data_IF_687472831677
#
_entry.id   IF_687472831677
#
_cell.length_a   1.000
_cell.length_b   1.000
_cell.length_c   1.000
_cell.angle_alpha   90.00
_cell.angle_beta   90.00
_cell.angle_gamma   90.00
#
_symmetry.space_group_name_H-M   'P 1'
#
loop_
_entity.id
_entity.type
_entity.pdbx_description
1 polymer ?
#
# COMPACT_ATOMS: atom_id res chain seq x y z
N UNK A 1 31.25 10.06 13.26
CA UNK A 1 30.39 9.72 13.40
C UNK A 1 29.30 10.14 13.87
N UNK A 2 27.92 10.50 13.59
CA UNK A 2 26.89 11.43 14.13
C UNK A 2 25.78 9.72 14.82
N UNK A 3 25.85 9.83 16.07
CA UNK A 3 25.23 8.86 16.59
C UNK A 3 23.87 9.59 16.66
N UNK A 4 22.96 9.68 15.40
CA UNK A 4 21.84 10.30 15.43
C UNK A 4 20.66 8.33 15.57
N UNK A 5 19.94 8.91 16.49
CA UNK A 5 19.11 7.76 17.13
C UNK A 5 18.07 7.16 15.92
N UNK A 6 17.89 6.26 15.23
CA UNK A 6 17.02 6.05 14.40
C UNK A 6 15.84 5.56 15.09
N UNK A 7 14.79 6.10 13.83
CA UNK A 7 13.82 6.70 13.96
C UNK A 7 12.90 5.18 14.22
N UNK A 8 12.00 5.09 14.83
CA UNK A 8 10.57 4.49 15.46
C UNK A 8 9.91 4.56 13.81
N UNK A 9 9.89 3.20 13.17
CA UNK A 9 9.06 2.82 12.15
C UNK A 9 7.69 2.28 13.08
N UNK A 10 6.54 2.91 12.57
CA UNK A 10 5.40 2.10 12.42
C UNK A 10 4.80 1.34 11.03
N UNK A 11 4.66 0.00 11.08
CA UNK A 11 3.95 -0.76 10.28
C UNK A 11 3.02 -1.22 10.03
N UNK A 12 2.21 -0.75 9.23
CA UNK A 12 0.67 -0.93 9.91
C UNK A 12 0.51 -1.57 8.74
N UNK A 13 -0.44 -2.95 9.32
CA UNK A 13 -1.08 -4.44 8.33
C UNK A 13 -2.93 -3.93 8.62
N UNK A 14 -3.11 -3.63 7.32
CA UNK A 14 -5.15 -3.72 7.53
C UNK A 14 -4.96 -5.04 6.22
N UNK A 15 -6.48 -5.71 7.31
CA UNK A 15 -6.65 -6.97 6.45
C UNK A 15 -8.55 -7.15 6.84
N UNK A 16 -8.96 -8.01 5.68
CA UNK A 16 -10.19 -8.55 6.11
C UNK A 16 -10.42 -9.38 4.92
N UNK A 17 -10.94 -10.47 5.17
CA UNK A 17 -11.17 -12.17 5.07
C UNK A 17 -9.75 -12.47 4.44
N UNK A 18 -8.62 -12.31 5.26
CA UNK A 18 -7.18 -12.62 4.38
C UNK A 18 -6.74 -13.93 4.69
N UNK A 19 -7.78 -14.82 5.59
CA UNK A 19 -6.86 -16.10 6.25
C UNK A 19 -5.42 -16.80 5.47
N UNK A 20 -5.58 -16.81 4.31
CA UNK A 20 -4.56 -17.18 3.39
C UNK A 20 -3.60 -16.39 2.64
N UNK A 21 -3.06 -15.09 3.34
CA UNK A 21 -2.25 -14.42 3.25
C UNK A 21 -1.83 -13.89 4.13
N UNK A 22 -2.64 -13.77 5.01
CA UNK A 22 -2.27 -12.67 6.30
C UNK A 22 -0.73 -13.00 7.18
N UNK A 23 -0.43 -14.40 7.77
CA UNK A 23 0.19 -15.23 8.17
C UNK A 23 1.99 -14.63 7.26
N UNK A 24 1.56 -14.86 6.53
CA UNK A 24 3.14 -14.47 6.00
C UNK A 24 3.54 -12.97 5.65
N UNK A 25 2.01 -11.70 5.44
CA UNK A 25 2.60 -10.90 5.42
C UNK A 25 2.72 -10.58 7.09
N UNK A 26 2.08 -10.85 8.44
CA UNK A 26 3.07 -11.10 9.85
C UNK A 26 4.40 -11.20 9.53
N UNK A 27 4.30 -12.51 9.33
CA UNK A 27 6.02 -13.17 9.52
C UNK A 27 6.80 -11.77 8.87
N UNK A 28 6.52 -11.75 8.23
CA UNK A 28 7.86 -10.76 6.58
C UNK A 28 8.04 -9.37 7.58
N UNK A 29 7.05 -9.12 8.41
CA UNK A 29 7.13 -7.93 9.58
C UNK A 29 7.80 -8.39 10.68
N UNK A 30 7.45 -8.95 11.46
CA UNK A 30 8.31 -9.62 12.43
C UNK A 30 9.40 -10.01 12.46
N UNK A 31 9.88 -10.63 11.21
CA UNK A 31 12.00 -10.90 11.24
C UNK A 31 12.60 -10.00 10.18
N UNK A 32 11.51 -8.50 10.76
CA UNK A 32 12.77 -7.67 10.00
C UNK A 32 13.81 -7.85 11.30
N UNK A 33 15.23 -7.80 10.75
CA UNK A 33 16.29 -6.99 11.88
C UNK A 33 16.35 -5.54 12.30
N UNK A 34 15.49 -4.88 11.89
CA UNK A 34 15.59 -3.31 12.83
C UNK A 34 14.83 -3.51 13.53
N UNK A 35 15.82 -2.68 15.07
CA UNK A 35 15.19 -3.23 16.25
C UNK A 35 14.29 -1.68 16.50
N UNK A 36 13.73 -1.02 15.80
CA UNK A 36 12.51 -0.27 16.33
C UNK A 36 11.60 0.10 14.85
N UNK A 37 10.58 -1.10 15.59
CA UNK A 37 9.53 -1.25 14.63
C UNK A 37 8.58 -1.33 15.49
N UNK A 38 7.55 -0.37 15.20
CA UNK A 38 6.00 -0.57 16.26
C UNK A 38 5.08 -1.07 15.03
N UNK A 39 4.47 -2.21 15.84
CA UNK A 39 3.77 -3.02 14.40
C UNK A 39 2.19 -3.07 14.87
N UNK A 40 1.32 -2.39 14.26
CA UNK A 40 0.21 -2.75 14.44
C UNK A 40 -0.61 -3.09 13.29
N UNK A 41 -1.44 -4.00 13.76
CA UNK A 41 -3.15 -4.86 12.83
C UNK A 41 -4.33 -4.40 12.89
N UNK A 42 -4.74 -4.07 11.81
CA UNK A 42 -5.72 -3.44 11.75
C UNK A 42 -6.65 -4.12 11.07
N UNK A 43 -7.89 -5.09 11.52
CA UNK A 43 -8.47 -5.84 11.14
C UNK A 43 -10.06 -5.60 10.71
N UNK A 44 -10.81 -5.52 9.65
CA UNK A 44 -12.22 -4.97 9.27
C UNK A 44 -13.22 -5.71 9.59
N UNK A 45 -12.97 -6.82 10.71
CA UNK A 45 -14.26 -7.57 11.39
C UNK A 45 -14.02 -8.86 10.61
N UNK A 46 -12.99 -9.72 10.30
CA UNK A 46 -12.86 -10.93 8.93
C UNK A 46 -13.58 -12.04 9.99
N UNK A 47 -14.24 -12.81 9.13
CA UNK A 47 -15.36 -13.89 9.50
C UNK A 47 -14.44 -15.07 9.35
N UNK A 48 -13.05 -15.10 8.06
CA UNK A 48 -13.15 -16.37 7.56
C UNK A 48 -11.98 -17.09 8.45
N UNK A 49 -12.00 -16.90 9.66
CA UNK A 49 -10.45 -17.39 10.59
C UNK A 49 -9.22 -16.29 10.39
N UNK A 50 -9.14 -15.23 9.81
CA UNK A 50 -8.19 -14.23 9.55
C UNK A 50 -7.80 -13.51 11.53
N UNK A 51 -8.72 -13.56 11.89
CA UNK A 51 -8.50 -13.12 13.14
C UNK A 51 -7.91 -14.03 13.96
N UNK A 52 -8.24 -15.34 14.11
CA UNK A 52 -7.42 -16.92 14.61
C UNK A 52 -6.20 -16.61 13.98
N UNK A 53 -5.49 -16.30 13.06
CA UNK A 53 -4.24 -15.99 12.60
C UNK A 53 -3.53 -15.08 13.36
N UNK A 54 -4.08 -13.46 13.48
CA UNK A 54 -3.92 -12.29 14.16
C UNK A 54 -3.57 -12.72 15.70
N UNK A 55 -4.24 -13.65 16.25
CA UNK A 55 -4.49 -14.14 17.72
C UNK A 55 -3.07 -14.60 17.97
N UNK A 56 -2.66 -15.46 16.93
CA UNK A 56 -1.48 -16.79 17.32
C UNK A 56 -0.03 -15.51 17.45
N UNK A 57 -0.43 -14.55 17.08
CA UNK A 57 0.97 -13.45 17.29
C UNK A 57 1.03 -12.27 17.82
N UNK A 58 -0.37 -11.75 18.96
CA UNK A 58 -0.91 -11.13 19.32
C UNK A 58 0.90 -10.73 20.49
N UNK A 59 1.20 -11.39 20.81
CA UNK A 59 2.01 -10.84 21.58
C UNK A 59 3.09 -10.27 21.36
N UNK A 60 3.74 -10.56 20.16
CA UNK A 60 4.66 -9.82 18.98
C UNK A 60 4.03 -8.11 18.59
N UNK A 61 2.53 -8.29 18.59
CA UNK A 61 1.96 -7.29 18.45
C UNK A 61 2.21 -6.00 19.02
N UNK A 62 2.17 -4.49 18.56
CA UNK A 62 2.18 -3.49 19.82
C UNK A 62 0.47 -3.11 20.13
N UNK A 63 0.11 -3.52 19.23
CA UNK A 63 -1.32 -2.88 18.73
C UNK A 63 -2.05 -4.02 17.91
N UNK A 64 -3.24 -4.43 18.17
CA UNK A 64 -4.30 -4.96 17.21
C UNK A 64 -5.74 -4.94 17.53
N UNK A 65 -6.33 -5.20 16.71
CA UNK A 65 -8.43 -4.77 16.65
C UNK A 65 -8.45 -5.41 15.64
N UNK A 66 -9.81 -6.01 15.77
CA UNK A 66 -10.63 -6.43 14.62
C UNK A 66 -12.24 -5.81 15.02
N UNK A 67 -12.39 -4.90 14.05
CA UNK A 67 -13.44 -4.02 14.14
C UNK A 67 -14.57 -3.87 12.61
N UNK A 68 -15.71 -3.40 12.08
CA UNK A 68 -15.83 -3.09 11.05
C UNK A 68 -15.36 -1.93 10.62
N UNK A 69 -15.51 -1.54 9.46
CA UNK A 69 -14.85 -0.51 8.70
C UNK A 69 -15.81 -0.15 7.54
N UNK A 70 -15.19 1.20 7.17
CA UNK A 70 -16.01 1.87 5.71
C UNK A 70 -14.81 1.45 4.67
N UNK A 71 -14.17 0.03 4.56
CA UNK A 71 -13.05 0.25 3.54
C UNK A 71 -11.85 0.31 4.22
N UNK A 72 -11.06 -0.08 3.17
CA UNK A 72 -9.36 -0.28 3.39
C UNK A 72 -8.57 0.98 3.70
N UNK A 73 -8.99 2.22 3.30
CA UNK A 73 -8.68 3.44 3.90
C UNK A 73 -9.01 3.43 5.09
N UNK A 74 -10.38 3.47 5.78
CA UNK A 74 -10.79 3.39 7.06
C UNK A 74 -9.94 3.07 8.13
N UNK A 75 -9.59 1.60 7.65
CA UNK A 75 -8.85 0.88 8.35
C UNK A 75 -7.03 1.34 8.68
N UNK A 76 -6.62 1.90 7.58
CA UNK A 76 -5.49 2.69 7.33
C UNK A 76 -5.62 3.85 8.13
N UNK A 77 -6.59 4.56 8.22
CA UNK A 77 -6.90 5.81 9.02
C UNK A 77 -6.52 5.47 10.59
N UNK A 78 -7.78 4.54 10.82
CA UNK A 78 -7.56 3.80 12.14
C UNK A 78 -5.94 3.73 12.66
N UNK A 79 -5.42 3.22 11.61
CA UNK A 79 -3.48 2.51 11.79
C UNK A 79 -2.53 4.17 12.00
N UNK A 80 -3.03 4.77 10.97
CA UNK A 80 -2.31 6.37 11.36
C UNK A 80 -2.84 6.99 12.49
N UNK A 81 -4.02 7.03 13.14
CA UNK A 81 -4.02 7.65 14.11
C UNK A 81 -3.58 6.90 15.44
N UNK A 82 -3.40 5.52 15.57
CA UNK A 82 -2.43 5.29 16.57
C UNK A 82 -1.53 4.81 16.42
N UNK A 83 -0.45 4.91 15.47
CA UNK A 83 0.60 4.80 15.28
C UNK A 83 1.70 6.29 15.85
N UNK A 84 2.78 5.48 16.64
CA UNK A 84 3.45 6.53 17.61
C UNK A 84 4.98 6.88 17.05
N UNK A 85 5.18 6.18 16.07
CA UNK A 85 6.43 5.91 15.08
C UNK A 85 6.58 7.36 14.59
N UNK A 86 7.93 8.10 14.01
CA UNK A 86 8.29 8.91 13.13
C UNK A 86 7.91 8.72 11.74
N UNK A 87 7.76 7.36 11.19
CA UNK A 87 7.53 6.62 9.82
C UNK A 87 6.60 6.20 9.66
N UNK A 88 5.58 6.01 8.64
CA UNK A 88 4.06 5.23 8.68
C UNK A 88 4.60 4.48 7.57
N UNK A 89 4.91 2.79 7.47
CA UNK A 89 4.32 2.51 6.14
C UNK A 89 2.86 1.02 6.16
N UNK A 90 2.47 1.11 4.93
CA UNK A 90 1.58 -0.14 5.14
C UNK A 90 1.79 -1.28 4.22
N UNK A 91 1.67 -2.48 5.25
CA UNK A 91 1.80 -3.58 4.55
C UNK A 91 0.93 -4.52 4.57
N UNK A 92 -0.18 -4.04 3.49
CA UNK A 92 -1.39 -4.85 2.93
C UNK A 92 -1.41 -6.31 3.32
N UNK A 93 -2.29 -7.01 3.20
CA UNK A 93 -2.78 -8.26 3.31
C UNK A 93 -2.16 -9.20 2.23
N UNK A 94 -1.01 -10.03 1.74
CA UNK A 94 -0.54 -10.33 0.77
C UNK A 94 0.65 -9.62 0.02
N UNK A 95 1.04 -8.31 0.55
CA UNK A 95 1.92 -7.47 1.02
C UNK A 95 2.87 -8.21 1.34
N UNK A 96 4.45 -8.25 0.85
CA UNK A 96 5.29 -8.34 2.09
C UNK A 96 7.06 -7.59 1.52
N UNK A 97 7.49 -8.05 3.06
CA UNK A 97 9.38 -7.38 3.10
C UNK A 97 9.89 -8.61 2.18
N UNK A 98 10.16 -8.47 1.00
CA UNK A 98 11.10 -8.98 0.54
C UNK A 98 12.52 -9.76 0.97
N UNK A 99 13.14 -9.25 1.96
CA UNK A 99 13.80 -9.04 3.05
C UNK A 99 14.45 -8.89 4.10
N UNK A 100 14.82 -9.61 5.14
CA UNK A 100 14.73 -8.99 6.56
C UNK A 100 15.35 -7.74 7.04
N UNK A 101 16.65 -7.56 5.97
CA UNK A 101 17.03 -6.33 6.29
C UNK A 101 16.35 -4.95 5.47
N UNK A 102 15.79 -4.87 5.10
CA UNK A 102 15.10 -3.79 3.89
C UNK A 102 14.40 -2.29 4.68
N UNK A 103 13.92 -2.85 6.04
CA UNK A 103 14.13 -1.17 6.98
C UNK A 103 15.39 -0.78 7.64
N UNK A 104 16.31 -1.84 7.73
CA UNK A 104 17.48 -1.38 8.35
C UNK A 104 18.40 -0.86 7.11
N UNK A 105 18.77 -1.03 5.63
CA UNK A 105 18.56 -0.40 4.39
C UNK A 105 17.89 0.34 4.01
N UNK A 106 16.65 0.94 4.30
CA UNK A 106 16.03 2.53 3.85
C UNK A 106 16.47 3.45 5.51
N UNK A 107 16.78 2.76 6.21
CA UNK A 107 17.30 3.99 7.67
C UNK A 107 18.59 4.02 7.76
N UNK A 108 19.81 3.37 7.02
CA UNK A 108 21.16 3.38 7.17
C UNK A 108 21.38 4.90 7.24
N UNK A 109 21.35 5.33 5.62
CA UNK A 109 21.76 6.86 5.79
C UNK A 109 20.72 7.87 6.47
N UNK A 110 21.21 9.26 6.28
CA UNK A 110 20.20 10.07 7.15
C UNK A 110 19.11 10.63 5.94
N UNK A 111 17.71 11.08 6.45
CA UNK A 111 17.16 11.55 5.72
C UNK A 111 16.85 12.85 6.01
N UNK A 112 16.85 13.80 5.11
CA UNK A 112 16.68 15.29 5.58
C UNK A 112 15.25 15.42 6.45
N UNK A 113 15.70 16.50 7.14
CA UNK A 113 14.49 16.41 8.33
C UNK A 113 13.19 17.01 7.59
N UNK A 114 13.30 17.81 6.19
CA UNK A 114 11.86 17.97 5.51
C UNK A 114 11.58 17.14 4.57
N UNK A 115 11.85 15.80 4.41
CA UNK A 115 11.64 14.86 3.84
C UNK A 115 9.60 14.25 4.69
N UNK A 116 9.18 14.02 3.42
CA UNK A 116 7.78 13.40 3.71
C UNK A 116 7.52 12.14 3.03
N UNK A 117 7.92 11.92 2.29
CA UNK A 117 7.73 10.65 1.95
C UNK A 117 9.20 10.06 1.33
N UNK A 118 9.66 8.70 1.97
CA UNK A 118 10.62 7.73 1.44
C UNK A 118 10.04 6.48 0.81
N UNK A 119 10.63 6.34 -0.36
CA UNK A 119 10.39 5.12 -0.82
C UNK A 119 11.36 4.00 -1.49
N UNK A 120 11.10 3.17 -2.20
CA UNK A 120 11.97 2.42 -2.59
C UNK A 120 11.29 1.42 -4.55
N UNK A 121 12.20 0.53 -4.38
CA UNK A 121 11.48 -0.42 -5.70
C UNK A 121 10.84 -1.33 -5.10
N UNK A 122 10.16 -1.95 -6.06
CA UNK A 122 9.02 -2.88 -5.54
C UNK A 122 8.67 -4.18 -6.74
N UNK A 123 8.79 -5.21 -5.88
CA UNK A 123 8.51 -7.03 -6.81
C UNK A 123 6.97 -6.85 -7.22
N UNK A 124 6.73 -6.48 -8.34
CA UNK A 124 5.58 -7.18 -8.92
C UNK A 124 5.59 -8.47 -9.30
N UNK A 125 4.40 -9.00 -8.23
CA UNK A 125 4.06 -10.97 -8.46
C UNK A 125 2.56 -10.99 -9.41
N UNK A 126 2.86 -12.14 -10.08
CA UNK A 126 2.25 -12.53 -11.76
C UNK A 126 2.07 -13.73 -11.34
N UNK A 127 1.31 -14.25 -11.72
CA UNK A 127 0.85 -15.63 -11.60
C UNK A 127 2.18 -17.06 -11.94
N UNK A 128 2.84 -16.29 -13.08
CA UNK A 128 4.13 -17.02 -13.02
C UNK A 128 5.73 -16.68 -13.10
N UNK A 129 5.56 -15.43 -12.93
CA UNK A 129 6.82 -15.07 -12.81
C UNK A 129 6.41 -13.50 -11.77
N UNK A 130 7.52 -12.72 -11.28
CA UNK A 130 8.47 -11.85 -11.00
C UNK A 130 8.76 -10.88 -11.47
N UNK A 131 8.63 -9.20 -11.53
CA UNK A 131 9.35 -8.09 -12.40
C UNK A 131 9.87 -6.96 -10.81
N UNK A 132 10.46 -6.83 -10.30
CA UNK A 132 11.33 -6.01 -10.01
C UNK A 132 11.48 -4.81 -10.60
N UNK A 133 10.82 -3.72 -10.06
CA UNK A 133 10.40 -2.50 -11.15
C UNK A 133 11.34 -1.25 -9.90
N UNK A 134 11.52 -0.90 -10.66
CA UNK A 134 12.06 1.29 -9.89
C UNK A 134 10.76 1.73 -10.24
N UNK A 135 10.60 2.85 -9.57
CA UNK A 135 9.54 3.98 -9.03
C UNK A 135 9.72 4.81 -10.49
N UNK A 136 8.44 4.96 -11.05
CA UNK A 136 8.77 6.33 -12.37
C UNK A 136 9.88 6.94 -11.82
N UNK A 137 10.54 7.27 -12.84
CA UNK A 137 11.78 8.57 -12.87
C UNK A 137 11.19 9.47 -13.21
N UNK A 138 10.37 9.82 -13.63
CA UNK A 138 9.56 11.13 -13.75
C UNK A 138 7.92 10.74 -12.64
N UNK A 139 9.21 11.67 -12.07
CA UNK A 139 7.78 12.61 -11.07
C UNK A 139 7.09 13.55 -11.54
N UNK A 140 7.26 14.02 -12.73
CA UNK A 140 6.72 14.50 -13.98
C UNK A 140 5.30 14.27 -14.19
N UNK A 141 5.33 12.12 -14.07
CA UNK A 141 4.16 11.60 -14.95
C UNK A 141 2.94 11.41 -13.69
N UNK A 142 3.25 11.77 -12.62
CA UNK A 142 2.33 11.97 -11.11
C UNK A 142 0.72 12.13 -11.65
N UNK A 143 0.71 13.20 -12.56
CA UNK A 143 -0.28 13.25 -13.32
C UNK A 143 -1.13 12.41 -14.03
N UNK A 144 -0.10 11.36 -14.33
CA UNK A 144 -0.73 10.17 -15.21
C UNK A 144 -0.65 8.89 -14.95
N UNK A 145 -0.57 8.77 -13.40
CA UNK A 145 -0.85 7.71 -12.57
C UNK A 145 -0.03 7.28 -11.32
N UNK A 146 0.24 6.28 -10.49
CA UNK A 146 0.76 6.59 -9.06
C UNK A 146 2.32 6.45 -9.49
N UNK A 147 3.54 7.22 -9.46
CA UNK A 147 4.80 7.57 -9.68
C UNK A 147 5.57 6.30 -9.16
N UNK A 148 5.06 5.97 -7.50
CA UNK A 148 5.59 5.43 -6.76
C UNK A 148 5.10 4.36 -6.28
N UNK A 149 5.26 2.94 -5.61
CA UNK A 149 4.59 1.76 -5.14
C UNK A 149 4.29 2.35 -3.74
N UNK A 150 2.75 1.77 -3.45
CA UNK A 150 2.19 2.32 -2.17
C UNK A 150 2.97 1.30 -0.81
N UNK A 151 3.20 0.15 -1.31
CA UNK A 151 3.64 -0.99 0.13
C UNK A 151 5.37 -0.57 -0.06
N UNK A 152 5.88 0.32 -1.06
CA UNK A 152 7.12 0.61 -0.93
C UNK A 152 7.27 2.04 0.04
N UNK A 153 6.41 2.78 0.32
CA UNK A 153 6.40 4.05 0.73
C UNK A 153 6.33 4.53 2.47
N UNK A 154 7.01 4.60 3.20
CA UNK A 154 7.44 5.28 4.22
C UNK A 154 7.10 7.26 4.29
N UNK A 155 5.77 7.14 5.02
CA UNK A 155 5.09 8.74 5.48
C UNK A 155 5.29 9.11 6.43
N UNK A 156 5.91 10.21 6.77
CA UNK A 156 6.45 11.06 7.99
C UNK A 156 4.73 11.41 8.41
N UNK A 157 5.06 10.56 10.07
CA UNK A 157 3.95 10.25 10.77
C UNK A 157 3.06 11.57 11.19
N UNK A 158 4.12 12.84 11.35
CA UNK A 158 3.47 13.93 11.54
C UNK A 158 2.70 14.64 10.52
N UNK A 159 3.12 14.05 9.58
CA UNK A 159 2.42 14.90 8.03
C UNK A 159 1.10 13.62 7.86
N UNK A 160 1.18 12.99 7.85
CA UNK A 160 0.03 11.80 7.49
C UNK A 160 -1.55 12.06 8.60
N UNK A 161 -0.57 12.05 9.76
CA UNK A 161 -1.52 12.63 11.23
C UNK A 161 -2.56 13.51 10.72
N UNK A 162 -1.80 14.45 9.89
CA UNK A 162 -2.93 15.68 9.42
C UNK A 162 -3.27 15.84 8.15
N UNK A 163 -3.35 14.42 7.61
CA UNK A 163 -2.93 14.32 5.75
C UNK A 163 -3.91 13.31 5.59
N UNK A 164 -4.97 12.70 6.34
CA UNK A 164 -5.59 11.44 6.24
C UNK A 164 -5.87 10.90 4.94
N UNK A 165 -6.51 9.73 4.33
CA UNK A 165 -6.62 9.01 3.24
C UNK A 165 -8.37 9.54 2.93
N UNK A 166 -8.21 9.82 1.92
CA UNK A 166 -9.74 10.05 1.80
C UNK A 166 -10.68 8.70 1.83
N UNK A 167 -11.97 8.99 2.32
CA UNK A 167 -12.74 7.76 2.10
C UNK A 167 -13.51 8.40 0.96
N UNK A 168 -13.62 9.32 0.28
CA UNK A 168 -14.17 9.36 -1.38
C UNK A 168 -14.12 8.34 -1.97
N UNK A 169 -12.55 7.81 -2.00
CA UNK A 169 -12.11 7.02 -3.00
C UNK A 169 -11.62 5.77 -2.74
N UNK A 170 -12.41 4.71 -3.41
CA UNK A 170 -12.39 3.24 -2.94
C UNK A 170 -10.90 2.58 -2.97
N UNK A 171 -10.24 2.80 -4.16
CA UNK A 171 -9.05 2.04 -4.49
C UNK A 171 -8.02 3.14 -4.67
N UNK A 172 -8.04 4.37 -4.54
CA UNK A 172 -7.03 5.56 -5.17
C UNK A 172 -7.09 6.49 -3.99
N UNK A 173 -7.19 6.50 -3.03
CA UNK A 173 -6.56 7.50 -2.12
C UNK A 173 -5.27 7.55 -1.48
N UNK A 174 -4.43 6.36 -1.73
CA UNK A 174 -3.01 6.83 -1.68
C UNK A 174 -2.55 7.48 -2.86
N UNK A 175 -3.00 7.18 -3.93
CA UNK A 175 -2.03 7.90 -5.06
C UNK A 175 -3.19 9.72 -5.18
N UNK A 176 -4.49 9.77 -4.55
CA UNK A 176 -4.59 11.29 -4.41
C UNK A 176 -3.57 11.71 -3.06
N UNK A 177 -3.26 11.10 -1.98
CA UNK A 177 -2.29 11.18 -0.82
C UNK A 177 -1.16 12.10 -1.53
N UNK A 178 -0.24 10.96 -2.91
CA UNK A 178 0.74 10.90 -3.24
C UNK A 178 1.04 12.24 -4.39
N UNK A 179 -0.39 12.36 -5.08
CA UNK A 179 -0.69 13.14 -5.82
C UNK A 179 -0.38 14.69 -5.26
N UNK A 180 -0.78 14.86 -4.13
CA UNK A 180 -1.29 16.14 -2.93
C UNK A 180 0.02 16.41 -2.61
N UNK A 181 0.68 15.72 -2.37
CA UNK A 181 2.49 15.42 -1.78
C UNK A 181 3.44 16.50 -3.12
N UNK A 182 3.23 15.46 -4.35
CA UNK A 182 3.96 16.06 -5.47
C UNK A 182 3.39 17.91 -6.15
N UNK A 183 2.05 17.72 -5.89
CA UNK A 183 1.69 18.94 -6.78
C UNK A 183 2.17 20.14 -5.39
N UNK A 184 2.58 20.04 -4.19
CA UNK A 184 2.67 20.92 -2.91
C UNK A 184 4.11 20.90 -3.22
N UNK A 185 4.96 20.71 -3.93
CA UNK A 185 6.41 20.25 -4.04
C UNK A 185 6.95 19.85 -2.97
N UNK A 186 6.46 18.88 -2.02
CA UNK A 186 6.86 18.77 -0.65
C UNK A 186 7.76 17.58 -1.82
N UNK A 187 8.93 17.39 -0.22
CA UNK A 187 10.36 16.40 -0.58
C UNK A 187 10.14 14.90 -0.03
N UNK A 188 10.03 14.67 -1.34
CA UNK A 188 9.91 12.76 -1.89
C UNK A 188 11.50 12.40 -1.79
N UNK A 189 12.14 11.46 -1.17
CA UNK A 189 13.49 10.66 -1.18
C UNK A 189 13.37 8.88 -1.68
N UNK A 190 14.34 9.15 -2.80
CA UNK A 190 13.84 7.46 -3.18
C UNK A 190 15.25 7.16 -3.16
N UNK A 191 15.29 5.61 -2.66
CA UNK A 191 16.34 4.90 -2.07
C UNK A 191 16.09 3.49 -3.01
N UNK A 192 17.59 2.96 -3.72
CA UNK A 192 17.44 2.01 -4.87
C UNK A 192 17.51 0.81 -3.42
N UNK A 193 16.42 0.44 -2.52
CA UNK A 193 16.28 -0.76 -2.03
C UNK A 193 14.95 -1.51 -2.90
N UNK A 194 15.23 -2.75 -2.92
CA UNK A 194 13.93 -3.62 -3.58
C UNK A 194 13.14 -4.10 -2.02
N UNK A 195 12.25 -3.27 -1.76
CA UNK A 195 11.77 -2.88 -0.68
C UNK A 195 10.58 -3.95 -0.37
N UNK A 196 9.49 -4.41 -1.20
CA UNK A 196 8.30 -4.97 -0.60
C UNK A 196 8.25 -5.97 -1.97
N UNK A 197 6.99 -7.02 -1.82
CA UNK A 197 6.20 -7.14 -2.90
C UNK A 197 4.46 -6.34 -3.26
N UNK A 198 4.50 -6.47 -4.61
CA UNK A 198 2.87 -6.27 -4.74
C UNK A 198 1.99 -7.21 -5.34
N UNK A 199 0.92 -7.46 -5.45
CA UNK A 199 0.36 -8.73 -6.03
C UNK A 199 -0.35 -7.80 -7.49
N UNK A 200 0.03 -8.03 -8.61
CA UNK A 200 -0.08 -7.49 -9.48
C UNK A 200 -1.69 -8.35 -10.20
N UNK A 201 -2.23 -9.13 -9.55
CA UNK A 201 -2.97 -10.12 -10.53
C UNK A 201 -4.39 -9.98 -9.48
N UNK A 202 -4.11 -10.15 -8.48
CA UNK A 202 -5.51 -9.94 -7.52
C UNK A 202 -5.60 -8.68 -6.80
N UNK A 203 -4.90 -7.54 -6.86
CA UNK A 203 -4.54 -6.65 -6.22
C UNK A 203 -6.15 -5.66 -6.00
N UNK A 204 -6.92 -5.14 -5.26
CA UNK A 204 -8.04 -4.26 -4.68
C UNK A 204 -7.84 -2.95 -5.83
N UNK A 205 -6.36 -2.59 -6.44
CA UNK A 205 -6.76 -1.80 -7.29
C UNK A 205 -6.78 -1.72 -8.37
N UNK A 206 -7.18 -3.05 -8.88
CA UNK A 206 -7.40 -3.36 -10.23
C UNK A 206 -9.02 -3.06 -10.94
N UNK A 207 -9.95 -2.21 -9.86
CA UNK A 207 -11.37 -2.38 -10.65
C UNK A 207 -11.53 -0.95 -11.05
N UNK A 208 -11.64 0.07 -10.07
CA UNK A 208 -11.57 1.23 -9.99
C UNK A 208 -10.84 2.62 -10.55
N UNK A 209 -9.49 2.12 -9.88
CA UNK A 209 -8.65 3.00 -10.18
C UNK A 209 -8.59 4.04 -11.53
N UNK A 210 -9.29 3.61 -12.47
CA UNK A 210 -9.03 4.39 -13.82
C UNK A 210 -9.67 6.18 -13.18
N UNK A 211 -11.35 6.15 -13.05
CA UNK A 211 -12.38 6.85 -12.57
C UNK A 211 -11.55 7.48 -11.52
N UNK A 212 -11.47 7.02 -11.00
CA UNK A 212 -10.79 8.08 -9.58
C UNK A 212 -9.75 8.50 -9.87
N UNK A 213 -8.57 8.09 -10.39
CA UNK A 213 -7.84 8.75 -10.96
C UNK A 213 -8.01 9.95 -11.91
N UNK A 214 -8.84 10.01 -13.10
CA UNK A 214 -9.09 11.07 -13.60
C UNK A 214 -10.09 11.95 -12.80
N UNK A 215 -10.91 11.69 -11.70
CA UNK A 215 -11.36 12.47 -10.60
C UNK A 215 -10.34 13.06 -10.05
N UNK A 216 -9.29 12.56 -9.62
CA UNK A 216 -8.11 13.21 -9.04
C UNK A 216 -7.17 14.58 -9.54
N UNK A 217 -6.75 13.89 -10.97
CA UNK A 217 -6.33 14.47 -11.70
C UNK A 217 -6.90 16.30 -12.33
N UNK A 218 -7.26 16.69 -11.97
CA UNK A 218 -8.44 17.91 -12.29
C UNK A 218 -8.31 18.06 -13.90
N UNK A 219 -8.77 17.10 -14.96
CA UNK A 219 -9.00 16.96 -16.09
C UNK A 219 -10.16 17.69 -16.51
N UNK A 220 -9.95 18.89 -17.44
CA UNK A 220 -10.66 19.73 -18.32
C UNK A 220 -11.79 19.39 -18.53
N UNK A 221 -12.28 18.16 -18.66
CA UNK A 221 -13.12 17.89 -19.18
C UNK A 221 -14.47 17.95 -18.47
N UNK A 222 -15.90 17.80 -17.87
CA UNK A 222 -16.88 17.12 -17.34
C UNK A 222 -16.77 15.61 -17.41
N UNK A 223 -16.50 15.31 -16.05
CA UNK A 223 -16.84 13.59 -15.73
C UNK A 223 -18.33 13.35 -15.90
N UNK A 224 -18.96 14.05 -16.70
CA UNK A 224 -20.48 13.21 -17.56
C UNK A 224 -20.34 13.24 -18.57
N UNK A 225 -19.13 13.43 -19.35
CA UNK A 225 -18.93 13.09 -21.03
C UNK A 225 -18.03 11.81 -21.08
N UNK A 226 -17.10 11.07 -20.37
CA UNK A 226 -15.96 9.80 -20.17
C UNK A 226 -16.22 8.85 -19.24
N UNK A 227 -17.40 8.98 -18.19
CA UNK A 227 -17.20 8.58 -17.07
C UNK A 227 -18.06 7.21 -17.88
N UNK A 228 -19.51 7.29 -18.60
CA UNK A 228 -20.09 6.20 -19.28
C UNK A 228 -19.26 5.32 -20.00
N UNK A 229 -18.31 5.66 -20.39
CA UNK A 229 -17.14 4.98 -21.60
C UNK A 229 -16.87 4.45 -20.93
N UNK A 230 -15.76 4.99 -19.93
CA UNK A 230 -14.74 4.53 -19.39
C UNK A 230 -15.40 3.15 -18.08
N UNK A 231 -16.81 3.11 -17.57
CA UNK A 231 -17.48 2.45 -16.79
C UNK A 231 -17.55 0.82 -18.12
N UNK A 232 -18.17 0.90 -19.28
CA UNK A 232 -18.58 0.22 -19.88
C UNK A 232 -17.47 -0.27 -20.33
N UNK A 233 -16.30 0.15 -20.67
CA UNK A 233 -14.96 -0.52 -21.19
C UNK A 233 -14.22 -0.89 -20.37
N UNK A 234 -14.75 -0.20 -18.91
CA UNK A 234 -13.99 -1.57 -17.79
C UNK A 234 -14.88 -2.62 -17.27
N UNK A 235 -16.20 -2.91 -17.40
CA UNK A 235 -17.11 -3.93 -17.33
C UNK A 235 -16.34 -4.62 -18.55
N UNK A 236 -16.73 -4.05 -19.82
CA UNK A 236 -16.35 -5.31 -20.65
C UNK A 236 -15.04 -6.22 -20.68
N UNK A 237 -13.91 -5.30 -20.01
CA UNK A 237 -12.89 -6.10 -19.55
C UNK A 237 -12.44 -6.82 -18.51
N UNK A 238 -13.67 -6.26 -17.92
CA UNK A 238 -13.81 -7.67 -16.85
C UNK A 238 -14.52 -8.63 -16.75
N UNK A 239 -15.28 -8.45 -18.01
CA UNK A 239 -16.10 -9.67 -18.76
C UNK A 239 -15.39 -10.81 -19.08
N UNK A 240 -14.74 -9.78 -19.80
CA UNK A 240 -13.65 -10.70 -21.03
C UNK A 240 -13.12 -12.07 -19.84
N UNK A 241 -12.24 -11.05 -19.17
CA UNK A 241 -11.38 -11.46 -18.04
C UNK A 241 -11.72 -12.98 -17.46
N UNK A 242 -13.09 -12.77 -16.50
CA UNK A 242 -13.97 -14.04 -16.49
C UNK A 242 -13.66 -15.14 -17.28
N UNK A 243 -14.74 -14.98 -18.82
CA UNK A 243 -14.65 -15.44 -19.31
C UNK A 243 -13.72 -16.19 -20.39
N UNK A 244 -12.20 -15.72 -20.61
CA UNK A 244 -11.07 -16.25 -19.89
C UNK A 244 -10.62 -17.26 -19.48
N UNK A 245 -10.96 -16.69 -17.62
CA UNK A 245 -10.54 -17.55 -16.68
C UNK A 245 -11.27 -18.64 -16.75
N UNK A 246 -12.66 -18.55 -17.25
CA UNK A 246 -13.68 -19.77 -17.18
C UNK A 246 -12.97 -20.99 -18.08
N UNK A 247 -12.78 -20.01 -19.28
CA UNK A 247 -11.69 -21.04 -20.58
C UNK A 247 -11.37 -22.34 -20.28
N UNK A 248 -9.83 -21.33 -19.68
CA UNK A 248 -8.75 -21.89 -19.24
C UNK A 248 -8.79 -23.12 -18.25
N UNK A 249 -10.00 -22.84 -17.19
CA UNK A 249 -10.22 -23.76 -16.18
C UNK A 249 -10.90 -25.12 -16.94
N UNK A 250 -11.90 -24.74 -18.24
CA UNK A 250 -12.38 -26.08 -19.05
C UNK A 250 -10.90 -26.96 -19.79
N UNK A 251 -10.05 -25.89 -20.25
CA UNK A 251 -8.99 -26.73 -20.78
C UNK A 251 -8.12 -27.28 -19.69
N UNK A 252 -7.70 -27.24 -18.53
CA UNK A 252 -7.09 -28.00 -17.49
C UNK A 252 -7.29 -28.98 -16.89
N UNK A 253 -8.64 -29.60 -17.17
CA UNK A 253 -9.53 -30.63 -16.65
C UNK A 253 -9.40 -31.34 -17.73
#
# INVERSE_FOLDING_TARGET
MSNKKKPLVTVVTVSYNAVSVIEETILSVLNQDYPYIEYLVIDGGSTDGTVDVIRKYADRLSYWVSEPDKGIYDAMNKGIVRASGEWINFRNCGDYFIDKHVITEMFHEEIPEDTILLHGDCRMIYQDRYVDKQPSVLYKSYKKGMPIFHPTTFVRASYHKEHLYSLKYRSSSDYHFVYNVMQRGLKVVYRPVLLASYDAVQGFSLTHWRLEHHEIWDWKYPSTWYKPIFEWVDLQKIALKKQIASFLKIIKR
#
